data_IF_664039476312
#
_entry.id   IF_664039476312
#
_cell.length_a   1.000
_cell.length_b   1.000
_cell.length_c   1.000
_cell.angle_alpha   90.00
_cell.angle_beta   90.00
_cell.angle_gamma   90.00
#
_symmetry.space_group_name_H-M   'P 1'
#
loop_
_entity.id
_entity.type
_entity.pdbx_description
1 polymer ?
#
# COMPACT_ATOMS: atom_id res chain seq x y z
N UNK A 1 -5.90 26.61 -0.48
CA UNK A 1 -5.10 25.93 -2.21
C UNK A 1 -4.15 24.64 -0.88
N UNK A 2 -3.09 25.60 0.16
CA UNK A 2 -2.18 24.90 0.25
C UNK A 2 -2.33 23.90 1.74
N UNK A 3 -3.58 23.97 2.16
CA UNK A 3 -3.83 23.20 2.98
C UNK A 3 -4.77 21.85 1.99
N UNK A 4 -4.91 21.96 1.30
CA UNK A 4 -5.79 20.75 0.45
C UNK A 4 -4.77 20.65 -0.28
N UNK A 5 -3.69 21.08 -0.50
CA UNK A 5 -2.61 19.99 -1.46
C UNK A 5 -1.96 19.36 -0.19
N UNK A 6 -1.78 19.70 0.93
CA UNK A 6 -0.68 19.05 2.00
C UNK A 6 -1.48 17.63 2.07
N UNK A 7 -2.77 17.71 2.19
CA UNK A 7 -4.13 16.57 2.57
C UNK A 7 -3.93 15.46 1.20
N UNK A 8 -4.17 15.93 0.12
CA UNK A 8 -3.79 15.23 -1.02
C UNK A 8 -2.79 14.74 -1.39
N UNK A 9 -1.72 14.93 -0.61
CA UNK A 9 0.04 14.65 -0.84
C UNK A 9 -0.28 13.50 0.08
N UNK A 10 -0.69 13.96 1.41
CA UNK A 10 -0.87 12.86 2.27
C UNK A 10 -1.76 11.46 2.38
N UNK A 11 -2.93 12.20 1.54
CA UNK A 11 -3.74 10.72 1.36
C UNK A 11 -3.39 9.76 0.19
N UNK A 12 -2.54 10.14 -0.45
CA UNK A 12 -1.53 9.57 -1.73
C UNK A 12 -0.34 8.96 -1.06
N UNK A 13 0.39 9.65 0.11
CA UNK A 13 0.86 9.00 0.82
C UNK A 13 0.74 7.83 1.49
N UNK A 14 -0.53 7.58 2.05
CA UNK A 14 -1.01 7.15 3.08
C UNK A 14 -1.87 5.41 2.19
N UNK A 15 -2.10 5.85 0.90
CA UNK A 15 -2.92 4.49 -0.21
C UNK A 15 -1.64 3.85 -0.33
N UNK A 16 -0.52 4.53 -0.87
CA UNK A 16 0.61 4.19 -1.26
C UNK A 16 1.57 3.02 0.28
N UNK A 17 1.23 3.75 1.32
CA UNK A 17 1.81 2.90 2.78
C UNK A 17 0.96 1.63 2.69
N UNK A 18 -0.43 2.17 2.93
CA UNK A 18 -1.40 0.68 2.51
C UNK A 18 -0.97 -0.56 1.30
N UNK A 19 -1.10 0.20 0.32
CA UNK A 19 -0.98 -0.55 -1.10
C UNK A 19 0.69 -1.47 -1.00
N UNK A 20 2.28 -1.17 -0.38
CA UNK A 20 2.98 -1.65 0.28
C UNK A 20 2.93 -2.65 0.98
N UNK A 21 1.94 -2.43 2.37
CA UNK A 21 1.89 -3.64 3.47
C UNK A 21 0.89 -4.64 2.63
N UNK A 22 -0.26 -4.47 1.64
CA UNK A 22 -0.96 -5.54 0.84
C UNK A 22 0.37 -6.31 0.96
N UNK A 23 1.46 -5.74 0.03
CA UNK A 23 2.31 -6.57 -1.15
C UNK A 23 3.16 -7.15 -0.05
N UNK A 24 3.76 -6.79 0.66
CA UNK A 24 4.21 -7.38 2.27
C UNK A 24 3.85 -7.69 2.76
N UNK A 25 2.10 -8.63 2.95
CA UNK A 25 1.82 -9.43 3.38
C UNK A 25 1.85 -11.06 2.66
N UNK A 26 2.16 -10.49 1.34
CA UNK A 26 2.28 -11.51 0.11
C UNK A 26 3.14 -12.21 -0.14
N UNK A 27 4.95 -11.63 0.67
CA UNK A 27 5.87 -12.62 0.42
C UNK A 27 5.94 -13.42 1.36
N UNK A 28 6.57 -14.92 0.54
CA UNK A 28 6.75 -16.23 1.35
C UNK A 28 5.44 -16.79 1.06
N UNK A 29 4.47 -16.45 0.07
CA UNK A 29 2.95 -17.21 0.11
C UNK A 29 2.69 -17.82 -0.99
N UNK A 30 1.82 -17.94 -1.76
CA UNK A 30 1.36 -18.62 -3.02
C UNK A 30 1.79 -17.27 -4.10
N UNK A 31 1.36 -16.22 -3.96
CA UNK A 31 1.07 -15.25 -4.57
C UNK A 31 2.42 -14.58 -5.13
N UNK A 32 4.06 -14.89 -4.14
CA UNK A 32 5.11 -14.21 -4.04
C UNK A 32 5.75 -14.94 -5.34
N UNK A 33 6.38 -13.78 -5.70
CA UNK A 33 7.30 -13.66 -7.12
C UNK A 33 8.53 -12.52 -7.65
N UNK A 34 9.10 -13.09 -8.78
CA UNK A 34 9.85 -11.79 -8.84
C UNK A 34 9.43 -10.76 -8.93
N UNK A 35 8.45 -10.51 -9.88
CA UNK A 35 7.43 -9.64 -10.27
C UNK A 35 6.87 -8.81 -9.29
N UNK A 36 6.10 -9.34 -8.27
CA UNK A 36 6.06 -8.95 -6.91
C UNK A 36 7.27 -8.27 -6.38
N UNK A 37 8.05 -9.01 -5.85
CA UNK A 37 9.38 -7.93 -5.55
C UNK A 37 10.08 -6.55 -6.27
N UNK A 38 10.09 -6.77 -7.59
CA UNK A 38 9.88 -5.64 -8.26
C UNK A 38 9.14 -4.39 -7.73
N UNK A 39 7.80 -4.65 -7.97
CA UNK A 39 6.88 -3.68 -7.51
C UNK A 39 6.71 -3.29 -6.08
N UNK A 40 7.46 -3.96 -4.81
CA UNK A 40 7.94 -4.07 -3.54
C UNK A 40 8.72 -2.80 -3.68
N UNK A 41 9.68 -2.78 -4.71
CA UNK A 41 10.89 -2.27 -4.84
C UNK A 41 10.18 -0.76 -5.29
N UNK A 42 9.45 -0.47 -6.73
CA UNK A 42 8.83 0.66 -7.31
C UNK A 42 7.99 1.55 -6.09
N UNK A 43 7.08 1.09 -5.54
CA UNK A 43 6.31 1.10 -4.97
C UNK A 43 6.79 1.89 -3.12
N UNK A 44 8.04 1.25 -2.55
CA UNK A 44 8.74 1.74 -1.67
C UNK A 44 9.92 3.17 -2.21
N UNK A 45 9.98 3.26 -3.80
CA UNK A 45 10.53 4.56 -4.19
C UNK A 45 9.25 5.31 -4.10
N UNK A 46 8.26 5.48 -4.55
CA UNK A 46 7.28 6.28 -4.49
C UNK A 46 6.38 6.43 -2.81
N UNK A 47 6.63 5.92 -2.58
CA UNK A 47 6.19 6.40 -1.06
C UNK A 47 7.73 7.27 -0.74
N UNK A 48 8.43 7.15 -0.86
CA UNK A 48 9.76 7.92 -0.04
C UNK A 48 9.40 9.03 -1.21
N UNK A 49 8.99 9.31 -2.00
CA UNK A 49 8.98 10.67 -3.10
C UNK A 49 7.95 11.03 -2.33
N UNK A 50 6.51 10.56 -2.61
CA UNK A 50 5.63 11.38 -1.45
C UNK A 50 6.03 11.71 -0.23
N UNK A 51 6.46 11.09 0.74
CA UNK A 51 7.33 11.56 1.68
C UNK A 51 7.91 12.69 1.94
N UNK A 52 9.16 12.83 1.18
CA UNK A 52 10.05 13.79 0.91
C UNK A 52 8.97 15.03 0.82
N UNK A 53 8.22 14.84 -0.50
CA UNK A 53 7.46 16.17 -0.68
C UNK A 53 6.18 16.57 0.36
N UNK A 54 5.83 15.69 0.90
CA UNK A 54 4.93 15.96 2.24
C UNK A 54 6.06 16.57 3.63
N UNK A 55 6.67 15.96 3.52
CA UNK A 55 7.66 16.52 4.88
C UNK A 55 8.22 17.55 4.38
N UNK A 56 8.95 18.12 3.16
CA UNK A 56 9.23 19.77 2.54
C UNK A 56 8.00 20.47 2.95
N UNK A 57 7.20 20.13 2.01
CA UNK A 57 5.56 21.20 2.58
C UNK A 57 5.15 20.98 3.78
N UNK A 58 5.10 20.41 4.16
CA UNK A 58 4.34 20.58 6.16
C UNK A 58 5.20 21.43 6.98
N UNK A 59 6.65 20.91 6.89
CA UNK A 59 7.64 21.52 7.44
C UNK A 59 7.71 23.56 6.65
N UNK A 60 7.85 23.51 5.38
CA UNK A 60 7.59 25.11 5.21
C UNK A 60 6.26 25.85 6.33
N UNK A 61 5.07 25.37 5.76
CA UNK A 61 3.76 25.58 6.37
C UNK A 61 3.90 25.80 8.20
N UNK A 62 4.39 24.90 8.59
CA UNK A 62 4.37 24.55 10.26
C UNK A 62 5.69 25.95 11.10
N UNK A 63 6.98 25.90 9.84
CA UNK A 63 7.45 27.25 10.16
C UNK A 63 6.97 28.35 10.37
N UNK A 64 6.23 28.60 9.55
CA UNK A 64 5.50 29.78 8.84
C UNK A 64 4.82 30.62 10.18
N UNK A 65 5.01 31.89 10.74
CA UNK A 65 4.53 32.49 11.87
C UNK A 65 3.75 33.07 11.49
N UNK A 66 3.09 33.54 10.17
CA UNK A 66 2.04 34.08 9.87
C UNK A 66 0.72 33.37 9.54
N UNK A 67 0.41 31.81 9.78
CA UNK A 67 0.20 31.25 9.89
C UNK A 67 -1.37 31.00 10.89
N UNK A 68 -2.36 31.05 10.82
CA UNK A 68 -3.06 31.09 11.94
C UNK A 68 -3.18 30.01 12.98
N UNK A 69 -3.86 30.53 13.91
CA UNK A 69 -3.52 29.29 15.27
C UNK A 69 -4.18 27.85 14.83
N UNK A 70 -5.73 27.96 14.31
CA UNK A 70 -6.71 27.19 13.93
C UNK A 70 -6.17 26.30 12.74
N UNK A 71 -4.99 27.24 11.38
CA UNK A 71 -4.69 26.55 10.78
C UNK A 71 -3.31 25.65 11.09
N UNK A 72 -2.76 25.76 12.27
CA UNK A 72 -1.78 25.72 12.14
C UNK A 72 -1.89 24.18 13.28
N UNK A 73 -3.02 24.10 14.29
CA UNK A 73 -3.41 22.96 14.78
C UNK A 73 -3.64 22.09 13.90
N UNK A 74 -4.43 22.55 12.85
CA UNK A 74 -4.40 21.12 11.42
C UNK A 74 -3.16 20.88 10.75
N UNK A 75 -2.26 21.82 10.47
CA UNK A 75 -1.27 21.08 10.06
C UNK A 75 -0.57 20.31 10.79
N UNK A 76 -0.69 20.69 12.32
CA UNK A 76 0.31 19.49 13.24
C UNK A 76 -0.50 18.37 13.30
N UNK A 77 -2.13 18.14 13.14
CA UNK A 77 -2.49 16.73 12.85
C UNK A 77 -2.32 16.19 12.12
N UNK A 78 -1.99 16.95 10.70
CA UNK A 78 -1.57 16.48 9.30
C UNK A 78 -0.09 15.91 9.13
N UNK A 79 0.85 16.51 10.14
CA UNK A 79 1.74 15.81 10.49
C UNK A 79 1.85 14.75 11.73
N UNK A 80 0.95 14.68 12.50
CA UNK A 80 0.96 13.83 13.21
C UNK A 80 0.91 12.43 11.94
N UNK A 81 -0.58 12.39 11.35
CA UNK A 81 -1.01 11.63 10.31
C UNK A 81 0.58 10.78 9.29
N UNK A 82 1.29 11.69 9.18
CA UNK A 82 2.23 12.20 7.79
C UNK A 82 3.66 10.89 9.06
N UNK A 83 3.46 11.38 10.03
CA UNK A 83 4.69 10.82 10.93
C UNK A 83 4.54 9.51 11.30
N UNK A 84 3.21 9.25 11.63
CA UNK A 84 2.61 7.63 11.45
C UNK A 84 2.78 6.72 10.36
N UNK A 85 2.24 7.47 9.64
CA UNK A 85 2.67 6.42 7.61
C UNK A 85 4.06 6.21 7.68
N UNK A 86 5.46 6.94 8.22
CA UNK A 86 6.89 6.93 8.30
C UNK A 86 7.02 5.41 9.08
N UNK A 87 6.42 5.28 9.76
CA UNK A 87 6.84 4.52 10.99
C UNK A 87 6.19 3.09 10.33
N UNK A 88 5.07 3.43 10.20
CA UNK A 88 4.01 1.66 9.46
C UNK A 88 5.07 1.25 8.07
N UNK A 89 5.41 2.29 7.22
CA UNK A 89 5.96 2.17 6.01
C UNK A 89 7.82 1.37 6.75
N UNK A 90 8.06 2.18 7.52
CA UNK A 90 9.41 1.16 7.99
C UNK A 90 9.09 0.55 8.32
N UNK A 91 8.46 -0.03 9.41
CA UNK A 91 7.80 -1.42 10.33
C UNK A 91 7.67 -2.48 8.75
N UNK A 92 7.06 -1.85 7.60
CA UNK A 92 6.79 -3.01 7.02
C UNK A 92 7.63 -3.28 5.60
N UNK A 93 9.03 -2.27 5.92
CA UNK A 93 10.15 -2.37 4.82
C UNK A 93 11.22 -3.04 5.46
N UNK A 94 11.09 -2.92 7.03
CA UNK A 94 12.05 -3.87 7.25
C UNK A 94 11.47 -5.71 7.54
N UNK A 95 10.30 -5.87 7.67
CA UNK A 95 9.31 -7.30 7.48
C UNK A 95 9.58 -7.54 6.17
N UNK A 96 9.66 -6.80 4.91
CA UNK A 96 9.62 -7.03 3.60
C UNK A 96 11.53 -7.88 3.07
N UNK A 97 12.60 -7.28 4.01
CA UNK A 97 13.44 -7.36 3.57
C UNK A 97 13.83 -9.13 4.58
N UNK A 98 13.43 -9.11 6.13
CA UNK A 98 13.11 -10.29 6.57
C UNK A 98 13.09 -11.27 6.00
N UNK A 99 11.76 -11.12 5.51
CA UNK A 99 10.69 -12.46 4.76
C UNK A 99 11.47 -12.64 3.31
N UNK A 100 12.19 -11.16 2.66
CA UNK A 100 13.22 -11.46 1.28
C UNK A 100 14.06 -12.62 1.68
N UNK A 101 14.60 -12.44 2.93
CA UNK A 101 16.28 -13.66 3.14
C UNK A 101 15.24 -14.98 3.68
N UNK A 102 14.13 -14.88 3.99
CA UNK A 102 13.47 -16.19 4.86
C UNK A 102 13.26 -16.75 3.22
N UNK A 103 12.77 -16.16 2.34
CA UNK A 103 11.88 -16.86 1.35
C UNK A 103 12.55 -16.34 0.17
N UNK A 104 13.94 -16.64 0.08
CA UNK A 104 14.73 -16.71 -1.32
C UNK A 104 13.97 -17.34 -2.75
N UNK A 105 14.14 -16.27 -4.00
CA UNK A 105 13.43 -16.42 -4.84
C UNK A 105 14.33 -17.66 -5.84
N UNK A 106 15.90 -16.81 -5.89
CA UNK A 106 17.00 -17.61 -6.53
C UNK A 106 17.69 -19.02 -6.01
N UNK A 107 16.74 -19.48 -5.23
CA UNK A 107 18.03 -20.82 -5.18
C UNK A 107 17.23 -21.65 -5.69
N UNK A 108 18.08 -22.51 -6.55
CA UNK A 108 17.66 -23.36 -7.64
C UNK A 108 16.70 -24.19 -6.84
N UNK A 109 15.11 -24.54 -7.23
CA UNK A 109 13.75 -25.10 -6.55
C UNK A 109 14.10 -26.70 -6.33
N UNK A 110 15.22 -27.33 -5.53
CA UNK A 110 15.35 -28.63 -5.44
C UNK A 110 13.74 -28.82 -4.17
N UNK A 111 12.57 -28.89 -4.94
CA UNK A 111 11.22 -29.56 -4.28
C UNK A 111 10.29 -28.66 -3.81
N UNK A 112 10.47 -27.47 -4.05
CA UNK A 112 8.98 -26.29 -4.12
C UNK A 112 7.71 -27.17 -4.72
N UNK A 113 6.96 -27.61 -3.93
CA UNK A 113 5.78 -28.88 -3.91
C UNK A 113 4.64 -27.64 -5.18
N UNK A 114 5.09 -27.77 -6.61
CA UNK A 114 3.97 -26.82 -7.63
C UNK A 114 2.74 -27.60 -7.12
N UNK A 115 1.74 -27.06 -6.44
CA UNK A 115 0.23 -27.62 -6.18
C UNK A 115 -0.26 -26.74 -7.25
N UNK A 116 -0.11 -26.28 -8.23
CA UNK A 116 -0.73 -26.20 -9.59
C UNK A 116 -1.46 -25.04 -9.55
N UNK A 117 -2.11 -24.33 -8.15
CA UNK A 117 -2.65 -23.08 -7.98
C UNK A 117 -2.33 -21.91 -8.02
N UNK A 118 -2.11 -21.32 -9.75
CA UNK A 118 -1.89 -20.39 -9.80
C UNK A 118 -3.23 -19.55 -10.31
N UNK A 119 -4.11 -18.73 -9.33
CA UNK A 119 -5.19 -17.90 -9.41
C UNK A 119 -5.02 -17.18 -9.79
N UNK A 120 -5.24 -17.32 -11.07
CA UNK A 120 -5.40 -16.37 -12.00
C UNK A 120 -6.43 -15.07 -12.14
N UNK A 121 -6.47 -13.94 -11.27
CA UNK A 121 -7.83 -13.19 -11.15
C UNK A 121 -8.89 -13.44 -12.05
N UNK A 122 -8.67 -13.60 -13.51
CA UNK A 122 -10.07 -14.52 -14.54
C UNK A 122 -10.62 -15.33 -14.13
N UNK A 123 -10.36 -16.52 -13.23
CA UNK A 123 -11.17 -17.36 -12.63
C UNK A 123 -12.34 -16.44 -11.69
N UNK A 124 -11.80 -15.45 -10.87
CA UNK A 124 -12.69 -14.68 -9.86
C UNK A 124 -13.16 -13.93 -10.47
N UNK A 125 -12.90 -13.58 -11.41
CA UNK A 125 -13.63 -12.56 -12.63
C UNK A 125 -15.19 -12.97 -13.08
N UNK A 126 -14.30 -14.40 -14.13
CA UNK A 126 -15.68 -14.92 -14.55
C UNK A 126 -16.75 -15.65 -13.28
N UNK A 127 -16.33 -15.72 -12.48
CA UNK A 127 -17.68 -16.23 -11.16
C UNK A 127 -18.18 -14.93 -10.77
N UNK A 128 -17.92 -13.76 -10.57
CA UNK A 128 -18.69 -12.54 -10.19
C UNK A 128 -19.16 -11.98 -11.46
N UNK A 129 -18.85 -11.72 -13.03
CA UNK A 129 -19.39 -11.63 -14.20
C UNK A 129 -20.85 -12.73 -14.17
N UNK A 130 -20.56 -14.05 -13.80
CA UNK A 130 -21.64 -14.81 -13.68
C UNK A 130 -23.20 -14.83 -12.87
N UNK A 131 -22.93 -14.34 -11.77
CA UNK A 131 -23.70 -13.45 -11.17
C UNK A 131 -25.18 -12.61 -11.47
N UNK A 132 -24.71 -12.26 -12.66
CA UNK A 132 -25.59 -10.97 -13.42
C UNK A 132 -26.88 -11.75 -14.02
N UNK A 133 -26.59 -12.64 -14.12
CA UNK A 133 -28.07 -13.41 -14.73
C UNK A 133 -28.72 -14.55 -13.72
N UNK A 134 -28.62 -14.51 -12.64
CA UNK A 134 -29.73 -15.40 -11.92
C UNK A 134 -30.75 -14.86 -11.67
N UNK A 135 -32.15 -15.15 -12.50
CA UNK A 135 -33.21 -14.41 -12.38
C UNK A 135 -33.53 -15.78 -11.16
N UNK A 136 -34.20 -14.97 -9.97
CA UNK A 136 -35.06 -15.79 -9.03
C UNK A 136 -36.23 -16.18 -9.22
N UNK A 137 -35.95 -16.97 -9.88
CA UNK A 137 -37.57 -17.20 -10.14
C UNK A 137 -38.19 -17.51 -8.32
N UNK A 138 -38.84 -16.41 -7.88
CA UNK A 138 -39.58 -16.99 -6.87
C UNK A 138 -41.05 -17.62 -6.23
N UNK A 139 -41.15 -18.52 -5.81
CA UNK A 139 -42.25 -19.55 -6.08
C UNK A 139 -42.89 -18.91 -5.32
N UNK A 140 -44.37 -18.85 -5.64
CA UNK A 140 -45.18 -18.04 -4.73
C UNK A 140 -46.09 -19.58 -4.42
N UNK A 141 -46.79 -19.56 -2.90
CA UNK A 141 -46.98 -20.52 -2.56
C UNK A 141 -48.35 -21.73 -3.69
#
# INVERSE_FOLDING_TARGET
>A
MVKEECKALLDALNKVTACYRHMVLTIGGTSDSQNLREELKKTRQKAQELAVANRNKLTTVLKDKSVSKEDKAEFERLWVIFSTCLEILEIDMRRALELGHEFPLNVPKKHLIQTGMSGGTSGVAARAMSVQNMKYEAEHN
#
